data_IF_163317233915
#
_entry.id   IF_163317233915
#
_cell.length_a   1.000
_cell.length_b   1.000
_cell.length_c   1.000
_cell.angle_alpha   90.00
_cell.angle_beta   90.00
_cell.angle_gamma   90.00
#
_symmetry.space_group_name_H-M   'P 1'
#
loop_
_entity.id
_entity.type
_entity.pdbx_description
1 polymer ?
#
# COMPACT_ATOMS: atom_id res chain seq x y z
N UNK A 1 59.68 29.54 44.50
CA UNK A 1 59.57 28.89 43.14
C UNK A 1 58.70 28.11 43.37
N UNK A 2 57.27 28.46 42.59
CA UNK A 2 56.30 27.14 42.64
C UNK A 2 56.16 26.94 40.75
N UNK A 3 56.46 25.96 40.31
CA UNK A 3 56.36 25.90 39.02
C UNK A 3 54.65 24.95 38.64
N UNK A 4 54.09 26.37 38.51
CA UNK A 4 52.56 25.75 37.75
C UNK A 4 52.52 24.88 36.39
N UNK A 5 52.62 23.94 36.80
CA UNK A 5 52.01 22.81 35.40
C UNK A 5 50.56 22.91 34.96
N UNK A 6 50.74 23.52 33.52
CA UNK A 6 49.38 23.63 32.92
C UNK A 6 49.23 22.15 32.00
N UNK A 7 47.84 21.27 32.67
CA UNK A 7 47.44 20.60 32.24
C UNK A 7 46.92 20.79 30.61
N UNK A 8 47.61 19.98 29.34
CA UNK A 8 47.07 20.01 27.95
C UNK A 8 45.88 19.86 28.04
N UNK A 9 45.31 20.96 27.16
CA UNK A 9 43.78 20.89 27.09
C UNK A 9 43.38 19.96 25.73
N UNK A 10 42.05 19.50 26.95
CA UNK A 10 41.49 18.15 26.13
C UNK A 10 40.95 19.28 24.90
N UNK A 11 41.02 19.20 23.54
CA UNK A 11 40.37 20.16 22.41
C UNK A 11 40.26 19.51 20.98
N UNK A 12 39.59 18.35 21.38
CA UNK A 12 39.47 17.90 20.24
C UNK A 12 38.42 17.15 19.85
N UNK A 13 37.36 16.64 20.82
CA UNK A 13 36.34 16.52 20.78
C UNK A 13 34.63 16.78 19.76
N UNK A 14 34.51 18.09 19.67
CA UNK A 14 33.33 18.58 19.10
C UNK A 14 33.46 18.02 17.95
N UNK A 15 34.36 18.15 16.91
CA UNK A 15 34.27 17.98 14.80
C UNK A 15 33.97 16.44 14.81
N UNK A 16 34.56 15.78 15.85
CA UNK A 16 34.28 14.28 15.64
C UNK A 16 32.56 13.99 15.58
N UNK A 17 32.25 14.37 16.68
CA UNK A 17 30.94 14.47 16.66
C UNK A 17 30.05 14.73 15.96
N UNK A 18 30.48 16.20 15.74
CA UNK A 18 29.27 16.96 14.65
C UNK A 18 29.21 15.87 13.37
N UNK A 19 30.53 14.86 12.70
CA UNK A 19 30.42 14.73 11.32
C UNK A 19 29.93 13.33 11.74
N UNK A 20 29.87 12.86 13.13
CA UNK A 20 28.92 11.11 12.78
C UNK A 20 27.55 11.78 12.95
N UNK A 21 26.74 12.63 13.41
CA UNK A 21 26.02 13.16 13.62
C UNK A 21 24.86 13.77 12.49
N UNK A 22 25.92 14.38 11.23
CA UNK A 22 25.55 14.19 9.96
C UNK A 22 25.36 12.97 9.31
N UNK A 23 26.23 12.17 9.23
CA UNK A 23 26.40 11.12 8.58
C UNK A 23 24.85 10.24 9.22
N UNK A 24 24.71 10.06 10.40
CA UNK A 24 23.35 9.53 11.05
C UNK A 24 22.20 10.18 10.38
N UNK A 25 22.66 11.61 10.51
CA UNK A 25 21.37 12.72 9.87
C UNK A 25 20.67 12.02 8.26
N UNK A 26 22.00 11.99 7.49
CA UNK A 26 21.81 11.40 5.85
C UNK A 26 21.14 10.63 5.64
N UNK A 27 21.45 9.27 6.47
CA UNK A 27 21.34 8.31 6.32
C UNK A 27 19.50 8.26 6.49
N UNK A 28 19.48 8.51 7.94
CA UNK A 28 18.19 8.47 8.17
C UNK A 28 17.07 9.55 7.14
N UNK A 29 17.23 10.59 6.70
CA UNK A 29 16.67 11.38 5.33
C UNK A 29 16.65 10.24 4.08
N UNK A 30 17.72 9.68 3.29
CA UNK A 30 17.72 8.71 2.46
C UNK A 30 16.60 7.74 2.57
N UNK A 31 16.98 6.84 4.15
CA UNK A 31 15.75 6.30 4.42
C UNK A 31 14.19 6.64 4.57
N UNK A 32 14.12 7.53 4.78
CA UNK A 32 12.86 8.79 4.78
C UNK A 32 12.59 8.32 3.14
N UNK A 33 13.46 8.63 2.23
CA UNK A 33 13.14 8.77 0.84
C UNK A 33 12.47 7.49 0.42
N UNK A 34 13.13 6.79 0.83
CA UNK A 34 12.89 5.01 0.10
C UNK A 34 11.90 4.59 0.84
N UNK A 35 11.36 4.75 1.92
CA UNK A 35 10.40 4.73 2.20
C UNK A 35 9.25 5.04 1.57
N UNK A 36 8.86 6.31 1.56
CA UNK A 36 7.72 7.39 0.46
C UNK A 36 7.99 6.57 -0.85
N UNK A 37 9.02 6.44 -1.56
CA UNK A 37 9.27 5.95 -2.73
C UNK A 37 8.37 5.06 -2.73
N UNK A 38 8.43 3.62 -1.87
CA UNK A 38 8.19 1.97 -1.87
C UNK A 38 6.67 2.36 -1.54
N UNK A 39 6.55 3.07 -0.65
CA UNK A 39 4.83 3.43 -0.63
C UNK A 39 4.07 3.86 -1.79
N UNK A 40 4.62 4.73 -2.44
CA UNK A 40 4.36 5.40 -4.10
C UNK A 40 4.00 4.48 -4.67
N UNK A 41 5.33 3.85 -4.98
CA UNK A 41 4.97 3.16 -6.03
C UNK A 41 4.11 1.86 -5.49
N UNK A 42 3.63 1.33 -4.07
CA UNK A 42 3.14 -0.01 -4.17
C UNK A 42 1.22 0.72 -4.68
N UNK A 43 1.15 1.94 -4.07
CA UNK A 43 0.19 2.55 -4.48
C UNK A 43 -0.42 2.46 -5.83
N UNK A 44 1.02 3.19 -6.71
CA UNK A 44 0.54 3.72 -8.08
C UNK A 44 0.32 2.17 -8.98
N UNK A 45 1.08 1.00 -8.39
CA UNK A 45 1.14 -0.13 -9.02
C UNK A 45 -0.37 -1.21 -8.54
N UNK A 46 -0.82 -1.04 -7.11
CA UNK A 46 -1.97 -1.66 -6.67
C UNK A 46 -3.37 -1.08 -7.53
N UNK A 47 -3.51 0.32 -6.59
CA UNK A 47 -4.88 1.18 -6.96
C UNK A 47 -4.86 1.65 -8.37
N UNK A 48 -3.95 1.99 -8.95
CA UNK A 48 -3.53 2.37 -10.73
C UNK A 48 -3.93 1.45 -11.31
N UNK A 49 -2.90 0.22 -11.35
CA UNK A 49 -3.48 -0.85 -11.79
C UNK A 49 -4.80 -1.96 -11.68
N UNK A 50 -5.26 -1.63 -10.81
CA UNK A 50 -6.69 -1.91 -10.42
C UNK A 50 -7.81 -1.46 -11.38
N UNK A 51 -7.68 0.42 -11.21
CA UNK A 51 -8.43 1.35 -11.71
C UNK A 51 -8.16 0.80 -13.35
N UNK A 52 -7.00 1.22 -13.69
CA UNK A 52 -6.87 1.00 -15.53
C UNK A 52 -7.70 -0.75 -15.61
N UNK A 53 -7.49 -1.58 -14.97
CA UNK A 53 -8.11 -3.06 -15.01
C UNK A 53 -9.32 -2.87 -15.14
N UNK A 54 -10.41 -2.08 -14.16
CA UNK A 54 -11.85 -2.30 -14.15
C UNK A 54 -12.31 -1.43 -15.02
N UNK A 55 -11.55 -0.24 -15.37
CA UNK A 55 -11.89 1.29 -16.35
C UNK A 55 -11.81 1.27 -17.44
N UNK A 56 -10.25 0.09 -17.74
CA UNK A 56 -10.13 0.25 -19.32
C UNK A 56 -10.74 -1.15 -19.80
N UNK A 57 -9.72 -2.22 -19.29
CA UNK A 57 -9.27 -3.44 -19.71
C UNK A 57 -10.36 -4.17 -20.01
N UNK A 58 -11.18 -4.44 -18.79
CA UNK A 58 -12.14 -5.05 -18.81
C UNK A 58 -13.64 -4.79 -19.59
N UNK A 59 -13.70 -3.79 -19.95
CA UNK A 59 -15.06 -2.77 -21.15
C UNK A 59 -13.61 -3.38 -22.44
N UNK A 60 -12.70 -2.85 -22.77
CA UNK A 60 -12.42 -3.24 -24.23
C UNK A 60 -12.22 -3.96 -24.25
N UNK A 61 -11.56 -4.95 -23.17
CA UNK A 61 -12.37 -6.93 -23.26
C UNK A 61 -13.34 -7.20 -23.80
N UNK A 62 -14.73 -6.88 -23.01
CA UNK A 62 -16.22 -7.11 -23.48
C UNK A 62 -16.09 -6.81 -24.81
N UNK A 63 -15.82 -5.64 -25.42
CA UNK A 63 -16.22 -5.26 -26.82
C UNK A 63 -14.86 -6.04 -27.95
N UNK A 64 -14.17 -5.97 -27.46
CA UNK A 64 -13.10 -7.21 -28.53
C UNK A 64 -13.55 -8.60 -28.06
N UNK A 65 -13.84 -8.97 -27.06
CA UNK A 65 -14.20 -10.83 -27.21
C UNK A 65 -15.71 -10.92 -27.52
N UNK A 66 -16.34 -10.19 -28.06
CA UNK A 66 -17.16 -10.30 -28.11
C UNK A 66 -18.71 -10.42 -26.98
N UNK A 67 -18.30 -10.13 -25.76
CA UNK A 67 -19.10 -10.60 -24.37
C UNK A 67 -18.46 -10.68 -23.24
N UNK A 68 -19.04 -10.53 -22.16
CA UNK A 68 -18.78 -10.75 -21.05
C UNK A 68 -18.36 -12.36 -20.44
N UNK A 69 -18.64 -13.01 -21.12
CA UNK A 69 -18.19 -14.58 -20.40
C UNK A 69 -16.91 -14.77 -21.33
N UNK A 70 -16.57 -14.25 -22.64
CA UNK A 70 -15.03 -14.37 -22.94
C UNK A 70 -14.13 -13.97 -21.81
N UNK A 71 -14.47 -12.28 -21.88
CA UNK A 71 -13.43 -11.83 -20.54
C UNK A 71 -13.35 -12.21 -19.47
N UNK A 72 -14.75 -12.83 -19.25
CA UNK A 72 -14.24 -13.64 -17.24
C UNK A 72 -13.22 -14.77 -17.46
N UNK A 73 -12.98 -15.34 -18.53
CA UNK A 73 -12.17 -16.85 -18.35
C UNK A 73 -10.01 -15.37 -18.86
N UNK A 74 -10.47 -14.17 -19.27
CA UNK A 74 -9.14 -13.84 -18.86
C UNK A 74 -9.04 -13.10 -17.18
N UNK A 75 -10.11 -12.49 -16.99
CA UNK A 75 -10.49 -11.65 -15.67
C UNK A 75 -9.82 -12.90 -14.69
N UNK A 76 -10.44 -14.08 -14.61
CA UNK A 76 -9.74 -14.72 -13.68
C UNK A 76 -8.34 -14.77 -13.37
N UNK A 77 -7.83 -14.74 -14.41
CA UNK A 77 -6.01 -14.85 -13.95
C UNK A 77 -5.58 -13.76 -13.90
N UNK A 78 -6.06 -12.55 -14.34
CA UNK A 78 -5.68 -11.23 -14.07
C UNK A 78 -6.01 -10.66 -12.48
N UNK A 79 -7.06 -11.37 -12.18
CA UNK A 79 -7.65 -11.11 -10.71
C UNK A 79 -6.78 -11.83 -9.79
N UNK A 80 -6.48 -12.59 -9.93
CA UNK A 80 -5.50 -13.72 -8.96
C UNK A 80 -4.06 -12.76 -9.07
N UNK A 81 -3.66 -12.13 -10.30
CA UNK A 81 -2.39 -11.13 -10.07
C UNK A 81 -2.42 -10.08 -9.32
N UNK A 82 -3.93 -9.61 -9.07
CA UNK A 82 -4.24 -8.58 -8.69
C UNK A 82 -4.36 -8.88 -7.14
N UNK A 83 -4.80 -9.90 -6.77
CA UNK A 83 -4.71 -10.11 -5.26
C UNK A 83 -3.65 -10.24 -4.74
N UNK A 84 -2.69 -10.84 -5.51
CA UNK A 84 -0.86 -10.85 -4.29
C UNK A 84 -0.64 -9.54 -4.98
N UNK A 85 -0.77 -8.62 -5.80
CA UNK A 85 -0.28 -7.14 -5.61
C UNK A 85 -1.07 -6.47 -4.72
N UNK A 86 -2.09 -6.49 -4.46
CA UNK A 86 -3.19 -6.23 -3.00
C UNK A 86 -2.19 -6.92 -1.82
N UNK A 87 -1.79 -8.16 -1.68
CA UNK A 87 -1.23 -8.58 0.15
C UNK A 87 -0.18 -7.80 -0.28
N UNK A 88 0.94 -7.86 -1.35
CA UNK A 88 2.26 -6.72 -1.45
C UNK A 88 2.22 -5.63 -0.90
N UNK A 89 1.31 -4.75 -1.17
CA UNK A 89 0.82 -3.54 -0.95
C UNK A 89 0.19 -3.43 -0.06
N UNK A 90 -0.57 -4.09 0.67
CA UNK A 90 -1.17 -4.10 2.24
C UNK A 90 0.08 -4.47 3.08
N UNK A 91 1.14 -5.27 2.85
CA UNK A 91 2.10 -5.71 3.75
C UNK A 91 3.04 -4.01 3.70
N UNK A 92 3.65 -3.70 2.63
CA UNK A 92 4.15 -2.19 2.83
C UNK A 92 3.27 -1.10 3.37
N UNK A 93 1.82 -1.00 2.82
CA UNK A 93 1.24 0.08 4.03
C UNK A 93 1.25 -0.68 5.62
N UNK A 94 1.24 -1.97 5.75
CA UNK A 94 1.34 -2.10 7.70
C UNK A 94 2.62 -1.72 7.62
N UNK A 95 3.62 -1.70 7.34
CA UNK A 95 5.16 -1.59 7.75
C UNK A 95 5.05 0.04 7.88
N UNK A 96 4.58 0.91 6.61
CA UNK A 96 4.37 2.59 6.91
C UNK A 96 3.48 2.78 8.63
N UNK A 97 2.49 2.24 8.18
CA UNK A 97 1.32 2.80 9.46
C UNK A 97 2.21 2.54 10.74
N UNK A 98 2.94 1.58 10.84
CA UNK A 98 3.43 1.04 12.39
C UNK A 98 4.83 1.76 12.37
N UNK A 99 5.58 2.69 11.12
CA UNK A 99 6.52 3.20 11.67
C UNK A 99 6.43 4.60 11.59
N UNK A 100 5.11 4.80 10.91
CA UNK A 100 4.80 6.22 11.31
C UNK A 100 3.56 6.02 12.62
N UNK A 101 3.37 5.64 13.61
CA UNK A 101 2.79 5.31 14.53
C UNK A 101 2.98 6.28 16.11
N UNK A 102 4.50 6.54 15.93
CA UNK A 102 4.61 7.34 16.81
C UNK A 102 4.57 9.11 16.60
N UNK A 103 5.01 9.12 15.58
CA UNK A 103 4.52 10.68 15.00
C UNK A 103 3.07 10.92 14.42
N UNK A 104 2.20 10.00 13.92
CA UNK A 104 0.91 10.22 13.80
C UNK A 104 0.51 10.83 14.89
N UNK A 105 -0.73 11.89 14.38
CA UNK A 105 -1.85 12.45 15.62
C UNK A 105 -2.89 11.27 15.90
N UNK A 106 -3.48 11.00 16.83
CA UNK A 106 -4.45 10.06 17.37
C UNK A 106 -5.67 10.11 16.09
N UNK A 107 -6.35 10.68 15.48
CA UNK A 107 -6.84 10.42 14.81
C UNK A 107 -6.51 10.03 13.58
N UNK A 108 -5.22 10.65 12.84
CA UNK A 108 -4.79 9.50 11.22
C UNK A 108 -4.47 7.92 11.95
N UNK A 109 -3.99 8.10 13.24
CA UNK A 109 -3.36 6.59 13.62
C UNK A 109 -4.32 6.00 13.52
N UNK A 110 -5.81 6.06 14.35
CA UNK A 110 -6.87 5.36 14.16
C UNK A 110 -7.62 4.82 12.41
N UNK A 111 -7.47 6.14 12.16
CA UNK A 111 -7.88 5.66 10.25
C UNK A 111 -7.05 5.28 9.55
N UNK A 112 -5.85 5.38 10.06
CA UNK A 112 -4.65 4.39 9.20
C UNK A 112 -4.77 2.95 9.69
N UNK A 113 -5.20 2.46 11.36
CA UNK A 113 -5.18 1.26 11.47
C UNK A 113 -6.49 0.38 11.08
N UNK A 114 -7.91 1.21 10.77
CA UNK A 114 -9.09 1.16 10.94
C UNK A 114 -8.77 0.60 8.95
N UNK A 115 -8.83 1.73 8.51
CA UNK A 115 -8.56 1.22 6.91
C UNK A 115 -8.01 -0.20 6.42
N UNK A 116 -6.68 -0.08 6.80
CA UNK A 116 -5.77 -0.98 7.03
C UNK A 116 -6.19 -2.47 7.27
N UNK A 117 -7.05 -2.66 8.11
CA UNK A 117 -7.62 -3.48 9.30
C UNK A 117 -8.84 -4.37 8.07
N UNK A 118 -10.04 -3.02 7.70
CA UNK A 118 -10.73 -3.43 6.89
C UNK A 118 -10.25 -3.70 5.65
N UNK A 119 -8.47 -3.64 4.62
CA UNK A 119 -8.73 -3.67 3.38
C UNK A 119 -7.60 -5.10 3.46
N UNK A 120 -7.50 -5.62 4.88
CA UNK A 120 -6.56 -7.18 4.87
C UNK A 120 -7.89 -8.11 5.02
N UNK A 121 -9.28 -7.51 5.92
CA UNK A 121 -10.14 -8.79 6.35
C UNK A 121 -10.77 -8.95 4.72
N UNK A 122 -10.87 -7.75 3.87
CA UNK A 122 -11.42 -7.67 2.07
C UNK A 122 -10.71 -8.54 1.47
N UNK A 123 -9.04 -8.25 1.89
CA UNK A 123 -8.02 -8.96 0.92
C UNK A 123 -8.07 -10.53 1.10
N UNK A 124 -8.87 -11.06 2.69
CA UNK A 124 -9.32 -12.36 2.73
C UNK A 124 -9.49 -13.00 2.40
N UNK A 125 -10.72 -12.10 2.25
CA UNK A 125 -12.39 -12.67 1.69
C UNK A 125 -12.26 -12.87 0.23
N UNK A 126 -11.35 -12.19 -0.39
CA UNK A 126 -11.36 -12.14 -2.08
C UNK A 126 -10.68 -13.20 -2.42
N UNK A 127 -9.35 -13.87 -1.68
CA UNK A 127 -8.52 -14.89 -1.96
C UNK A 127 -9.49 -15.80 -1.78
N UNK A 128 -10.43 -16.11 -0.61
CA UNK A 128 -11.36 -17.23 -0.74
C UNK A 128 -12.39 -17.13 -1.54
N UNK A 129 -12.99 -15.73 -1.65
CA UNK A 129 -14.12 -16.13 -2.83
C UNK A 129 -13.23 -16.62 -4.00
N UNK A 130 -12.19 -16.21 -4.22
CA UNK A 130 -11.52 -16.57 -5.86
C UNK A 130 -11.58 -17.88 -6.42
N UNK A 131 -10.78 -19.10 -5.68
CA UNK A 131 -10.86 -19.97 -6.16
C UNK A 131 -12.41 -20.79 -5.64
N UNK A 132 -13.49 -20.13 -5.39
CA UNK A 132 -14.82 -20.69 -5.49
C UNK A 132 -15.36 -20.33 -6.60
N UNK A 133 -14.81 -18.92 -7.09
CA UNK A 133 -15.66 -18.95 -8.54
C UNK A 133 -15.26 -19.77 -9.57
N UNK A 134 -13.42 -19.74 -8.90
CA UNK A 134 -12.90 -21.05 -10.48
C UNK A 134 -13.25 -21.90 -10.54
N UNK A 135 -14.20 -23.06 -9.42
CA UNK A 135 -14.53 -24.08 -9.76
C UNK A 135 -16.05 -24.55 -10.22
N UNK A 136 -16.25 -23.35 -10.38
CA UNK A 136 -17.47 -23.09 -11.28
C UNK A 136 -17.32 -22.69 -12.45
N UNK A 137 -15.94 -22.85 -13.32
CA UNK A 137 -15.63 -22.18 -14.37
C UNK A 137 -15.13 -23.82 -15.39
N UNK A 138 -15.66 -23.65 -16.35
CA UNK A 138 -15.22 -24.92 -17.07
C UNK A 138 -14.37 -24.42 -18.07
N UNK A 139 -13.21 -25.08 -18.06
CA UNK A 139 -12.49 -24.17 -19.52
C UNK A 139 -12.41 -25.65 -20.51
N UNK A 140 -12.43 -26.71 -20.25
CA UNK A 140 -12.38 -27.91 -21.28
C UNK A 140 -13.26 -28.75 -20.79
N UNK A 141 -14.11 -29.11 -22.12
CA UNK A 141 -13.37 -29.13 -23.66
C UNK A 141 -14.68 -27.78 -24.41
N UNK A 142 -15.62 -27.02 -23.55
CA UNK A 142 -15.93 -26.18 -23.62
C UNK A 142 -16.39 -24.49 -22.34
N UNK A 143 -15.98 -24.04 -22.37
CA UNK A 143 -15.75 -22.73 -22.28
C UNK A 143 -16.84 -22.66 -21.58
N UNK A 144 -17.80 -22.91 -19.99
CA UNK A 144 -18.64 -23.11 -19.65
C UNK A 144 -18.83 -22.75 -17.76
N UNK A 145 -19.93 -22.11 -17.39
CA UNK A 145 -20.01 -21.84 -16.38
C UNK A 145 -21.00 -23.02 -15.39
N UNK A 146 -21.19 -24.02 -15.01
CA UNK A 146 -21.75 -24.94 -14.34
C UNK A 146 -22.72 -24.72 -13.54
N UNK A 147 -22.60 -23.74 -12.25
CA UNK A 147 -24.56 -22.81 -11.85
C UNK A 147 -24.08 -21.85 -11.77
N UNK A 148 -24.61 -20.85 -12.87
CA UNK A 148 -24.71 -19.37 -13.23
C UNK A 148 -25.13 -18.46 -12.39
N UNK A 149 -26.13 -18.41 -11.59
CA UNK A 149 -26.96 -17.71 -10.44
C UNK A 149 -25.97 -17.72 -8.99
N UNK A 150 -25.32 -19.06 -9.05
CA UNK A 150 -24.34 -19.16 -7.96
C UNK A 150 -22.95 -18.29 -7.82
N UNK A 151 -22.67 -18.36 -9.61
CA UNK A 151 -21.57 -17.85 -9.83
C UNK A 151 -21.42 -16.31 -9.65
N UNK A 152 -22.71 -15.79 -10.57
CA UNK A 152 -22.98 -14.44 -10.70
C UNK A 152 -23.14 -13.92 -8.95
N UNK A 153 -23.83 -14.64 -7.74
CA UNK A 153 -23.95 -14.27 -6.69
C UNK A 153 -22.35 -13.95 -6.35
N UNK A 154 -21.95 -14.85 -6.44
CA UNK A 154 -19.72 -14.47 -5.64
C UNK A 154 -19.60 -13.77 -6.37
N UNK A 155 -20.03 -13.54 -7.86
CA UNK A 155 -19.11 -12.29 -8.47
C UNK A 155 -19.60 -11.11 -8.40
N UNK A 156 -20.76 -10.94 -7.95
CA UNK A 156 -21.04 -9.50 -7.11
C UNK A 156 -20.99 -9.39 -5.83
N UNK A 157 -21.09 -10.36 -4.99
CA UNK A 157 -20.11 -10.03 -3.58
C UNK A 157 -18.79 -9.65 -4.19
N UNK A 158 -18.03 -10.66 -4.91
CA UNK A 158 -16.34 -10.02 -5.01
C UNK A 158 -16.07 -8.54 -5.77
N UNK A 159 -17.03 -7.97 -7.05
CA UNK A 159 -16.88 -6.80 -7.14
C UNK A 159 -17.48 -5.83 -6.26
N UNK A 160 -18.34 -5.86 -5.15
CA UNK A 160 -18.64 -4.88 -4.14
C UNK A 160 -17.42 -4.51 -3.23
N UNK A 161 -16.91 -5.73 -2.21
CA UNK A 161 -15.74 -6.28 -1.68
C UNK A 161 -14.31 -4.96 -2.65
N UNK A 162 -14.04 -5.48 -3.80
CA UNK A 162 -12.96 -4.76 -4.30
C UNK A 162 -13.44 -3.23 -4.40
N UNK A 163 -14.74 -2.82 -4.70
CA UNK A 163 -15.52 -1.90 -5.26
C UNK A 163 -15.07 -0.97 -3.16
N UNK A 164 -15.12 -1.41 -1.86
CA UNK A 164 -15.23 -0.75 -0.94
C UNK A 164 -13.60 -1.34 -0.50
N UNK A 165 -12.72 -2.06 -0.98
CA UNK A 165 -11.48 -1.88 -0.86
C UNK A 165 -10.66 -1.24 -1.48
N UNK A 166 -10.67 -0.67 -2.65
CA UNK A 166 -10.19 0.70 -3.31
C UNK A 166 -10.84 2.00 -2.81
N UNK A 167 -11.74 2.39 -2.12
CA UNK A 167 -12.62 3.22 -1.52
C UNK A 167 -11.75 3.45 -0.06
N UNK A 168 -11.42 2.29 0.24
CA UNK A 168 -10.64 2.09 2.00
C UNK A 168 -8.88 2.34 1.48
N UNK A 169 -9.02 1.87 0.22
CA UNK A 169 -7.31 2.51 -0.04
C UNK A 169 -7.30 3.97 -0.60
N UNK A 170 -7.67 4.76 -0.98
CA UNK A 170 -7.97 5.94 -1.22
C UNK A 170 -8.29 6.76 0.15
N UNK A 171 -9.11 6.61 0.82
CA UNK A 171 -8.80 7.43 2.20
C UNK A 171 -7.55 6.73 2.95
N UNK A 172 -6.52 5.83 2.98
CA UNK A 172 -5.64 5.55 3.40
C UNK A 172 -4.42 5.77 2.93
N UNK A 173 -4.01 6.38 1.47
CA UNK A 173 -3.07 7.04 0.78
C UNK A 173 -3.61 8.30 1.29
N UNK A 174 -4.73 9.10 1.32
CA UNK A 174 -5.02 10.64 1.66
C UNK A 174 -4.41 10.67 3.43
N UNK A 175 -4.53 10.13 4.17
CA UNK A 175 -3.98 10.16 5.44
C UNK A 175 -2.40 10.02 5.49
N UNK A 176 -2.09 9.36 4.40
CA UNK A 176 -0.47 9.11 4.07
C UNK A 176 0.14 10.35 3.53
N UNK A 177 -0.40 10.73 2.46
CA UNK A 177 -0.25 12.62 2.26
C UNK A 177 -0.62 13.29 3.33
N UNK A 178 -1.29 13.33 3.96
CA UNK A 178 -1.64 14.16 5.26
C UNK A 178 -0.44 14.07 6.35
N UNK A 179 0.15 12.88 6.40
CA UNK A 179 1.18 12.97 7.33
C UNK A 179 2.94 13.52 6.78
N UNK A 180 3.09 13.06 5.52
CA UNK A 180 3.73 13.59 4.52
C UNK A 180 4.08 15.00 5.20
N UNK A 181 2.68 16.05 4.24
CA UNK A 181 2.99 17.22 4.15
C UNK A 181 3.22 17.78 5.50
N UNK A 182 2.64 16.96 6.80
CA UNK A 182 3.11 17.62 8.34
C UNK A 182 4.71 17.65 8.44
N UNK A 183 5.02 16.49 7.64
CA UNK A 183 6.83 16.30 7.92
C UNK A 183 7.40 17.47 7.16
N UNK A 184 6.74 18.26 5.97
CA UNK A 184 7.38 19.07 5.22
C UNK A 184 7.19 20.24 5.33
N UNK A 185 7.00 20.26 7.02
CA UNK A 185 6.21 21.73 7.47
C UNK A 185 7.84 22.04 8.41
N UNK A 186 8.90 23.34 8.30
CA UNK A 186 9.51 23.97 8.82
C UNK A 186 8.67 23.94 10.32
N UNK A 187 9.31 23.44 11.49
CA UNK A 187 8.70 24.04 12.78
C UNK A 187 8.79 25.37 12.74
N UNK A 188 7.69 26.32 13.12
CA UNK A 188 7.63 27.93 13.60
C UNK A 188 8.99 27.99 14.74
N UNK A 189 9.87 28.81 13.95
CA UNK A 189 10.97 29.79 14.86
C UNK A 189 10.06 30.67 15.82
N UNK A 190 10.25 29.42 17.25
CA UNK A 190 9.67 30.82 18.07
C UNK A 190 10.55 31.81 18.41
N UNK A 191 9.67 33.21 18.20
CA UNK A 191 11.00 34.55 18.25
C UNK A 191 10.95 34.58 19.25
#
# INVERSE_FOLDING_TARGET
MFHSSAAPAIEQQPAKLSRVSRITRTVADNLGAVRVFVVIAAIAFWLGGFTFYAGVAVPMGVEVLGGHRAIGFVTERVTNWLNVAGVAALTIFAGNTLLSWRTSGKAVRWTLLITLALMVLIEVELIVLHPMMDRLMVFQPRRDIIDEDKFELLHHVYLISTTVQWFMGMIHVWCICVLLQKRSQPEPRLA
#
